data_IF_464274582809
#
_entry.id   IF_464274582809
#
_cell.length_a   1.000
_cell.length_b   1.000
_cell.length_c   1.000
_cell.angle_alpha   90.00
_cell.angle_beta   90.00
_cell.angle_gamma   90.00
#
_symmetry.space_group_name_H-M   'P 1'
#
loop_
_entity.id
_entity.type
_entity.pdbx_description
1 polymer ?
#
# COMPACT_ATOMS: atom_id res chain seq x y z
N UNK A 1 77.91 15.18 54.10
CA UNK A 1 78.83 16.67 53.56
C UNK A 1 79.40 16.29 52.33
N UNK A 2 77.89 16.28 51.44
CA UNK A 2 77.54 17.67 50.54
C UNK A 2 78.69 18.08 50.04
N UNK A 3 79.41 18.53 48.56
CA UNK A 3 79.89 19.62 47.34
C UNK A 3 79.29 19.52 46.48
N UNK A 4 77.87 19.65 46.48
CA UNK A 4 77.18 21.08 45.80
C UNK A 4 78.81 21.78 44.57
N UNK A 5 78.42 22.12 43.91
CA UNK A 5 77.34 23.03 42.39
C UNK A 5 77.73 23.10 40.99
N UNK A 6 77.01 22.60 40.34
CA UNK A 6 76.41 23.44 39.20
C UNK A 6 77.79 24.12 38.00
N UNK A 7 77.37 23.88 36.81
CA UNK A 7 77.15 25.15 36.04
C UNK A 7 76.81 24.79 34.94
N UNK A 8 75.14 25.01 34.11
CA UNK A 8 74.58 26.19 33.06
C UNK A 8 74.40 25.41 31.92
N UNK A 9 73.66 24.82 30.83
CA UNK A 9 72.44 25.97 30.71
C UNK A 9 71.60 25.23 29.50
N UNK A 10 70.33 25.18 29.42
CA UNK A 10 69.50 25.07 27.92
C UNK A 10 69.74 24.22 26.96
N UNK A 11 68.29 23.48 26.07
CA UNK A 11 67.34 24.30 26.14
C UNK A 11 66.61 22.70 25.86
N UNK A 12 65.25 22.53 25.78
CA UNK A 12 63.80 22.01 24.86
C UNK A 12 62.89 22.27 25.40
N UNK A 13 61.57 23.18 25.34
CA UNK A 13 60.37 22.97 25.38
C UNK A 13 59.86 22.14 24.73
N UNK A 14 58.18 21.48 25.03
CA UNK A 14 57.58 21.21 23.99
C UNK A 14 56.24 20.73 25.10
N UNK A 15 55.21 21.59 25.51
CA UNK A 15 54.24 21.18 25.88
C UNK A 15 53.58 19.30 25.35
N UNK A 16 52.70 18.95 26.26
CA UNK A 16 51.54 18.06 26.44
C UNK A 16 50.98 17.82 27.52
N UNK A 17 49.89 18.20 27.78
CA UNK A 17 48.78 17.25 28.99
C UNK A 17 47.70 16.50 28.07
N UNK A 18 48.17 15.09 27.86
CA UNK A 18 47.42 14.31 27.60
C UNK A 18 46.48 13.54 28.54
N UNK A 19 45.18 13.80 27.90
CA UNK A 19 43.84 13.11 28.68
C UNK A 19 44.02 11.64 28.65
N UNK A 20 43.78 10.92 29.59
CA UNK A 20 44.01 9.31 29.84
C UNK A 20 43.34 8.85 28.73
N UNK A 21 43.33 7.70 28.04
CA UNK A 21 42.95 7.11 26.17
C UNK A 21 42.13 6.09 26.69
N UNK A 22 42.02 5.68 28.28
CA UNK A 22 40.77 4.89 28.74
C UNK A 22 39.91 5.48 28.87
N UNK A 23 39.45 7.04 29.54
CA UNK A 23 38.25 7.85 29.60
C UNK A 23 38.05 8.29 28.43
N UNK A 24 38.80 8.23 27.16
CA UNK A 24 37.90 8.80 26.13
C UNK A 24 37.84 7.65 25.54
N UNK A 25 37.91 6.59 25.42
CA UNK A 25 37.16 5.21 24.70
C UNK A 25 35.67 4.54 25.93
N UNK A 26 35.90 5.02 27.20
CA UNK A 26 34.39 4.55 27.92
C UNK A 26 33.58 5.91 27.29
N UNK A 27 33.77 6.95 27.26
CA UNK A 27 32.38 7.86 26.76
C UNK A 27 32.82 8.07 25.18
N UNK A 28 33.44 7.62 24.34
CA UNK A 28 33.06 7.17 23.12
C UNK A 28 32.03 5.62 22.90
N UNK A 29 32.45 4.51 23.92
CA UNK A 29 31.10 3.58 24.40
C UNK A 29 29.73 4.31 24.80
N UNK A 30 30.37 5.08 25.44
CA UNK A 30 28.89 5.82 25.79
C UNK A 30 28.03 6.17 25.14
N UNK A 31 29.03 6.98 24.45
CA UNK A 31 28.03 7.98 22.59
C UNK A 31 27.65 6.92 21.72
N UNK A 32 28.54 5.92 21.72
CA UNK A 32 27.80 4.65 20.91
C UNK A 32 26.96 3.98 21.10
N UNK A 33 26.31 3.94 22.73
CA UNK A 33 25.66 3.28 23.20
C UNK A 33 24.16 4.07 22.66
N UNK A 34 24.51 5.28 22.86
CA UNK A 34 23.29 6.79 22.82
C UNK A 34 22.50 6.77 21.36
N UNK A 35 23.77 6.52 20.38
CA UNK A 35 23.31 6.69 19.20
C UNK A 35 22.61 5.80 18.54
N UNK A 36 23.13 4.11 19.63
CA UNK A 36 22.18 3.02 19.33
C UNK A 36 20.92 2.95 19.69
N UNK A 37 20.66 3.62 20.66
CA UNK A 37 19.42 3.97 21.32
C UNK A 37 18.31 5.29 20.60
N UNK A 38 19.16 6.36 20.05
CA UNK A 38 18.31 7.20 19.35
C UNK A 38 17.82 6.25 17.63
N UNK A 39 18.99 5.27 17.21
CA UNK A 39 17.90 4.71 16.03
C UNK A 39 17.59 3.69 16.59
N UNK A 40 17.27 3.02 17.76
CA UNK A 40 15.90 2.19 17.78
C UNK A 40 14.80 3.34 17.99
N UNK A 41 14.72 4.24 18.25
CA UNK A 41 14.28 5.49 18.65
C UNK A 41 13.68 6.52 17.74
N UNK A 42 14.41 6.13 17.05
CA UNK A 42 13.90 6.91 15.30
C UNK A 42 13.41 5.86 14.44
N UNK A 43 11.80 5.55 14.69
CA UNK A 43 11.17 4.99 13.67
C UNK A 43 11.05 5.80 12.53
N UNK A 44 12.24 5.99 12.15
CA UNK A 44 11.91 6.39 10.32
C UNK A 44 11.25 5.69 9.66
N UNK A 45 10.12 6.59 9.23
CA UNK A 45 9.16 6.56 8.53
C UNK A 45 9.48 6.04 7.00
N UNK A 46 10.34 5.01 7.02
CA UNK A 46 10.47 5.26 5.35
C UNK A 46 9.28 4.75 4.52
N UNK A 47 9.02 5.83 3.49
CA UNK A 47 7.97 5.23 2.80
C UNK A 47 8.80 4.75 1.35
N UNK A 48 8.45 3.64 1.11
CA UNK A 48 9.24 2.78 0.08
C UNK A 48 8.78 2.63 -1.51
N UNK A 49 9.45 2.76 -2.63
CA UNK A 49 9.37 2.87 -3.64
C UNK A 49 8.84 1.36 -4.29
N UNK A 50 7.63 0.74 -4.30
CA UNK A 50 7.11 -0.47 -5.02
C UNK A 50 7.17 -0.49 -6.22
N UNK A 51 7.38 0.74 -7.02
CA UNK A 51 7.64 0.31 -8.64
C UNK A 51 8.49 -1.11 -9.15
N UNK A 52 7.55 -1.70 -9.77
CA UNK A 52 8.29 -2.93 -10.28
C UNK A 52 8.08 -4.26 -9.34
N UNK A 53 7.54 -4.05 -8.48
CA UNK A 53 7.25 -5.01 -7.15
C UNK A 53 6.12 -5.64 -6.91
N UNK A 54 5.95 -6.82 -6.46
CA UNK A 54 4.66 -7.25 -5.75
C UNK A 54 4.80 -7.43 -4.28
N UNK A 55 3.64 -7.78 -3.46
CA UNK A 55 3.52 -8.30 -2.41
C UNK A 55 3.20 -9.85 -2.95
N UNK A 56 3.37 -10.58 -2.67
CA UNK A 56 3.97 -12.18 -2.64
C UNK A 56 3.28 -12.94 -1.21
N UNK A 57 2.34 -13.91 -1.45
CA UNK A 57 1.43 -14.48 -0.25
C UNK A 57 1.50 -15.81 -0.80
N UNK A 58 2.64 -16.21 -0.01
CA UNK A 58 2.76 -18.15 -0.58
C UNK A 58 1.41 -19.06 -0.49
N UNK A 59 0.97 -18.65 0.85
CA UNK A 59 0.04 -19.94 0.89
C UNK A 59 -1.41 -19.08 1.98
N UNK A 60 -2.67 -19.55 2.20
CA UNK A 60 -4.12 -19.78 2.71
C UNK A 60 -3.48 -19.80 4.24
N UNK A 61 -3.48 -18.66 4.86
CA UNK A 61 -3.64 -18.41 6.30
C UNK A 61 -4.51 -17.21 6.75
N UNK A 62 -5.01 -16.88 7.90
CA UNK A 62 -5.47 -15.69 8.67
C UNK A 62 -4.46 -15.06 9.37
N UNK A 63 -2.98 -15.15 8.56
CA UNK A 63 -1.93 -14.81 9.98
C UNK A 63 -1.14 -13.55 8.52
N UNK A 64 -0.92 -13.74 7.46
CA UNK A 64 -0.17 -13.49 6.42
C UNK A 64 -0.50 -12.13 5.68
N UNK A 65 -0.32 -11.05 6.24
CA UNK A 65 -0.59 -9.46 5.43
C UNK A 65 -0.09 -8.49 5.77
N UNK A 66 -0.75 -7.29 4.83
CA UNK A 66 0.19 -6.37 4.60
C UNK A 66 -0.48 -5.26 5.14
N UNK A 67 -0.47 -4.23 6.00
CA UNK A 67 -0.96 -3.05 6.66
C UNK A 67 -0.89 -2.13 5.44
N UNK A 68 -1.52 -1.53 5.34
CA UNK A 68 -1.23 0.08 4.29
C UNK A 68 -1.54 0.88 5.48
N UNK A 69 -0.30 1.96 5.55
CA UNK A 69 -0.44 3.33 6.50
C UNK A 69 -0.71 4.87 5.19
N UNK A 70 -2.41 5.05 5.23
CA UNK A 70 -2.54 5.92 4.57
C UNK A 70 -2.06 7.07 4.82
N UNK A 71 -1.80 8.27 3.15
CA UNK A 71 -1.36 9.77 3.65
C UNK A 71 -2.63 10.47 4.46
N UNK A 72 -3.29 10.32 4.13
CA UNK A 72 -4.81 10.96 4.66
C UNK A 72 -5.70 9.67 5.81
N UNK A 73 -6.45 10.49 6.55
CA UNK A 73 -7.02 9.30 7.37
C UNK A 73 -8.59 9.89 7.36
N UNK A 74 -8.94 10.03 6.21
CA UNK A 74 -10.38 10.15 6.23
C UNK A 74 -11.44 11.39 6.55
N UNK A 75 -12.50 11.05 7.02
CA UNK A 75 -13.78 10.18 6.02
C UNK A 75 -13.84 11.25 4.71
N UNK A 76 -14.00 9.63 4.25
CA UNK A 76 -14.22 10.02 2.13
C UNK A 76 -15.43 10.20 1.78
N UNK A 77 -15.87 11.10 1.28
CA UNK A 77 -17.16 11.92 0.52
C UNK A 77 -16.69 11.26 -0.96
N UNK A 78 -16.02 10.43 -1.21
CA UNK A 78 -15.58 9.89 -2.58
C UNK A 78 -14.31 9.34 -2.72
N UNK A 79 -14.19 8.02 -3.45
CA UNK A 79 -13.25 7.64 -3.65
C UNK A 79 -12.67 6.56 -4.86
N UNK A 80 -11.60 6.36 -5.41
CA UNK A 80 -11.00 5.45 -6.26
C UNK A 80 -10.20 4.62 -5.75
N UNK A 81 -10.25 3.61 -6.05
CA UNK A 81 -9.41 2.00 -5.53
C UNK A 81 -8.76 1.49 -6.44
N UNK A 82 -7.57 1.72 -7.19
CA UNK A 82 -6.96 0.93 -8.29
C UNK A 82 -5.83 -0.31 -7.61
N UNK A 83 -5.76 -1.81 -8.01
CA UNK A 83 -4.75 -2.67 -7.93
C UNK A 83 -4.81 -3.52 -9.14
N UNK A 84 -3.74 -4.04 -9.03
CA UNK A 84 -3.36 -5.68 -9.81
C UNK A 84 -3.17 -6.73 -8.85
N UNK A 85 -4.08 -7.90 -9.76
CA UNK A 85 -3.90 -9.02 -8.53
C UNK A 85 -3.61 -10.01 -9.79
N UNK A 86 -2.61 -10.85 -8.93
CA UNK A 86 -2.54 -12.53 -10.32
C UNK A 86 -2.46 -13.47 -9.11
N UNK A 87 -3.98 -14.29 -9.33
CA UNK A 87 -3.97 -15.64 -8.82
C UNK A 87 -4.66 -16.49 -8.85
N UNK A 88 -4.63 -17.79 -8.92
CA UNK A 88 -5.26 -18.93 -8.95
C UNK A 88 -6.10 -19.14 -8.39
N UNK A 89 -6.72 -18.89 -7.76
CA UNK A 89 -7.59 -19.11 -6.54
C UNK A 89 -9.51 -19.18 -7.15
N UNK A 90 -9.55 -19.98 -7.38
CA UNK A 90 -11.41 -20.25 -7.54
C UNK A 90 -12.31 -20.23 -6.65
N UNK A 91 -11.41 -19.93 -5.34
CA UNK A 91 -12.45 -19.55 -4.40
C UNK A 91 -12.47 -18.59 -3.96
N UNK A 92 -13.91 -17.80 -2.95
CA UNK A 92 -13.94 -16.43 -2.31
C UNK A 92 -12.47 -15.66 -1.95
N UNK A 93 -11.65 -14.48 -2.01
CA UNK A 93 -11.00 -13.96 -1.82
C UNK A 93 -11.27 -12.67 -1.48
N UNK A 94 -10.35 -12.10 -0.74
CA UNK A 94 -10.25 -10.24 -0.03
C UNK A 94 -8.77 -9.90 -1.33
N UNK A 95 -8.99 -8.72 -1.77
CA UNK A 95 -8.46 -7.88 -2.83
C UNK A 95 -8.09 -6.51 -2.33
N UNK A 96 -8.99 -6.39 -1.56
CA UNK A 96 -8.41 -4.84 -0.44
C UNK A 96 -9.84 -4.83 0.59
N UNK A 97 -9.30 -4.75 1.45
CA UNK A 97 -9.88 -4.25 3.16
C UNK A 97 -9.50 -3.13 4.10
N UNK A 98 -10.67 -2.11 3.90
CA UNK A 98 -10.73 -0.94 4.13
C UNK A 98 -11.93 -1.19 5.57
N UNK A 99 -11.16 -1.40 6.90
CA UNK A 99 -12.46 -1.15 8.17
C UNK A 99 -12.34 0.18 8.44
N UNK A 100 -13.08 0.37 9.02
CA UNK A 100 -12.55 1.93 10.19
C UNK A 100 -13.67 1.44 11.76
N UNK A 101 -13.35 2.14 12.71
CA UNK A 101 -13.93 1.61 14.24
C UNK A 101 -15.38 0.98 14.35
N UNK A 102 -16.09 1.41 13.33
CA UNK A 102 -17.23 1.07 13.30
C UNK A 102 -18.39 0.24 12.12
N UNK A 103 -17.20 -0.11 11.21
CA UNK A 103 -17.29 -0.96 9.87
C UNK A 103 -16.13 -1.68 9.65
N UNK A 104 -16.03 -3.05 9.72
CA UNK A 104 -15.56 -4.13 9.48
C UNK A 104 -15.23 -4.18 7.48
N UNK A 105 -16.63 -3.76 6.74
CA UNK A 105 -16.44 -3.06 5.67
C UNK A 105 -16.67 -1.96 5.07
N UNK A 106 -16.02 -0.90 5.55
CA UNK A 106 -16.61 0.49 5.39
C UNK A 106 -16.07 0.61 3.49
N UNK A 107 -15.20 -0.11 3.21
CA UNK A 107 -14.53 -0.16 1.39
C UNK A 107 -14.46 -1.87 1.61
N UNK A 108 -14.74 -2.78 0.76
CA UNK A 108 -14.12 -3.64 0.45
C UNK A 108 -14.08 -4.20 -1.15
N UNK A 109 -13.22 -4.83 -1.76
CA UNK A 109 -13.31 -5.63 -2.98
C UNK A 109 -12.78 -6.59 -3.11
N UNK A 110 -14.08 -7.55 -3.30
CA UNK A 110 -13.61 -9.13 -2.92
C UNK A 110 -14.01 -9.79 -3.91
N UNK A 111 -13.71 -10.94 -4.37
CA UNK A 111 -13.65 -11.89 -5.22
C UNK A 111 -14.64 -12.81 -4.21
N UNK A 112 -15.92 -13.45 -4.94
CA UNK A 112 -17.07 -14.03 -4.62
C UNK A 112 -16.98 -15.38 -5.59
N UNK A 113 -17.62 -16.61 -4.65
CA UNK A 113 -17.74 -17.67 -5.43
C UNK A 113 -18.77 -17.55 -6.36
N UNK A 114 -18.80 -18.18 -7.36
CA UNK A 114 -19.86 -18.33 -8.76
C UNK A 114 -19.73 -17.02 -9.83
N UNK A 115 -18.30 -16.67 -9.94
CA UNK A 115 -18.13 -15.74 -10.60
C UNK A 115 -18.75 -14.67 -10.10
N UNK A 116 -19.15 -13.84 -8.64
CA UNK A 116 -19.19 -12.61 -8.45
C UNK A 116 -18.33 -12.34 -8.20
N UNK A 117 -18.50 -10.71 -8.22
CA UNK A 117 -17.50 -9.59 -7.52
C UNK A 117 -18.23 -8.67 -6.88
N UNK A 118 -18.10 -8.15 -5.44
CA UNK A 118 -18.79 -7.61 -4.88
C UNK A 118 -17.26 -6.52 -4.21
N UNK A 119 -18.15 -4.85 -4.73
CA UNK A 119 -17.53 -4.14 -3.48
C UNK A 119 -18.46 -3.52 -2.84
N UNK A 120 -17.85 -3.65 -1.46
CA UNK A 120 -18.81 -3.55 -0.52
C UNK A 120 -18.47 -1.62 0.25
N UNK A 121 -19.90 -0.73 0.75
CA UNK A 121 -19.43 0.25 1.20
C UNK A 121 -20.33 0.52 2.20
N UNK A 122 -19.82 0.69 3.72
CA UNK A 122 -20.73 0.75 4.96
C UNK A 122 -21.21 -0.06 5.38
N UNK A 123 -20.78 -1.55 4.94
CA UNK A 123 -21.23 -2.97 5.23
C UNK A 123 -22.15 -3.05 4.38
N UNK A 124 -22.78 -2.24 3.29
CA UNK A 124 -23.61 -2.75 2.49
C UNK A 124 -22.77 -3.22 0.87
N UNK A 125 -23.08 -4.63 0.36
CA UNK A 125 -23.05 -5.03 -0.60
C UNK A 125 -23.13 -4.94 -1.96
N UNK A 126 -22.36 -4.30 -3.00
CA UNK A 126 -22.93 -4.26 -4.55
C UNK A 126 -22.41 -5.32 -5.45
N UNK A 127 -23.25 -6.17 -5.60
CA UNK A 127 -22.48 -7.81 -6.61
C UNK A 127 -22.50 -7.52 -7.87
N UNK A 128 -21.76 -7.79 -8.93
CA UNK A 128 -21.18 -8.00 -10.34
C UNK A 128 -20.99 -9.00 -10.76
N UNK A 129 -21.31 -9.79 -11.65
CA UNK A 129 -21.26 -11.07 -12.80
C UNK A 129 -19.89 -10.38 -13.43
N UNK A 130 -19.21 -10.68 -12.50
CA UNK A 130 -17.58 -10.57 -12.89
C UNK A 130 -16.58 -12.05 -12.28
N UNK A 131 -16.26 -12.93 -13.62
CA UNK A 131 -15.63 -14.15 -13.26
C UNK A 131 -14.53 -14.03 -12.59
N UNK A 132 -14.25 -14.89 -11.89
CA UNK A 132 -12.78 -14.80 -11.32
C UNK A 132 -11.53 -15.96 -12.04
N UNK A 133 -12.18 -15.55 -13.43
CA UNK A 133 -11.08 -17.27 -14.02
C UNK A 133 -9.92 -16.79 -14.65
N UNK A 134 -9.82 -15.16 -14.75
CA UNK A 134 -8.71 -14.45 -15.21
C UNK A 134 -7.19 -14.48 -14.04
N UNK A 135 -6.48 -15.30 -14.36
CA UNK A 135 -5.10 -15.28 -13.21
C UNK A 135 -4.68 -13.85 -13.01
N UNK A 136 -4.73 -12.57 -13.98
CA UNK A 136 -4.09 -11.84 -13.66
C UNK A 136 -4.93 -10.75 -14.19
N UNK A 137 -5.39 -9.34 -13.51
CA UNK A 137 -6.79 -8.62 -13.67
C UNK A 137 -6.02 -7.05 -12.89
N UNK A 138 -6.50 -6.13 -14.04
CA UNK A 138 -6.15 -4.71 -13.32
C UNK A 138 -7.63 -4.51 -12.78
N UNK A 139 -7.73 -3.88 -11.35
CA UNK A 139 -9.20 -3.79 -11.05
C UNK A 139 -8.94 -2.42 -10.45
N UNK A 140 -9.92 -1.54 -10.77
CA UNK A 140 -10.29 -0.11 -10.30
C UNK A 140 -11.78 -0.10 -9.69
N UNK A 141 -11.83 0.72 -9.03
CA UNK A 141 -13.33 0.44 -8.10
C UNK A 141 -13.52 2.09 -7.69
N UNK A 142 -14.56 3.32 -8.41
CA UNK A 142 -14.96 4.49 -8.23
C UNK A 142 -16.19 4.41 -7.30
N UNK A 143 -16.27 5.51 -6.65
CA UNK A 143 -17.69 5.97 -5.77
C UNK A 143 -17.65 7.25 -5.50
N UNK A 144 -18.92 8.24 -5.53
CA UNK A 144 -19.32 9.12 -5.37
C UNK A 144 -20.57 9.40 -4.35
N UNK A 145 -19.85 9.97 -3.10
CA UNK A 145 -21.21 9.36 -2.19
C UNK A 145 -22.59 10.87 -2.39
N UNK A 146 -22.20 12.16 -3.24
CA UNK A 146 -22.69 13.15 -3.64
C UNK A 146 -24.26 12.42 -4.31
N UNK A 147 -23.71 12.38 -6.07
CA UNK A 147 -23.95 11.50 -6.94
C UNK A 147 -24.59 9.43 -6.02
N UNK A 148 -24.17 9.21 -5.72
CA UNK A 148 -24.32 7.24 -5.28
C UNK A 148 -22.86 6.67 -6.79
N UNK A 149 -22.64 7.90 -7.74
CA UNK A 149 -22.21 6.97 -9.09
C UNK A 149 -21.23 6.10 -8.29
N UNK A 150 -21.25 4.69 -8.40
CA UNK A 150 -20.19 3.67 -8.26
C UNK A 150 -19.74 2.58 -9.66
N UNK A 151 -18.68 2.90 -9.71
CA UNK A 151 -18.64 2.19 -11.61
C UNK A 151 -16.73 1.54 -10.86
N UNK A 152 -17.01 -0.47 -11.49
CA UNK A 152 -15.85 -0.84 -11.49
C UNK A 152 -15.48 -1.14 -12.65
N UNK A 153 -13.73 -1.24 -13.09
CA UNK A 153 -13.01 -1.76 -14.00
C UNK A 153 -12.48 -2.92 -14.27
N UNK A 154 -12.28 -3.74 -15.26
CA UNK A 154 -11.45 -4.80 -14.91
C UNK A 154 -10.69 -4.73 -16.06
N UNK A 155 -9.45 -4.80 -16.05
CA UNK A 155 -8.73 -5.01 -17.48
C UNK A 155 -8.91 -3.67 -18.24
N UNK A 156 -9.45 -2.31 -17.52
CA UNK A 156 -9.68 -0.88 -18.84
C UNK A 156 -11.02 -1.47 -19.06
N UNK A 157 -11.85 -2.18 -18.97
CA UNK A 157 -13.14 -2.23 -19.30
C UNK A 157 -14.29 -1.66 -18.11
N UNK A 158 -15.44 -0.69 -18.21
CA UNK A 158 -16.15 -0.54 -17.01
C UNK A 158 -17.10 -1.50 -17.22
N UNK A 159 -17.50 -1.94 -15.89
CA UNK A 159 -18.93 -2.34 -15.71
C UNK A 159 -19.65 -1.78 -15.51
N UNK A 160 -21.42 -1.88 -16.00
CA UNK A 160 -22.65 -1.03 -15.68
C UNK A 160 -22.68 -0.47 -14.34
N UNK A 161 -22.57 0.95 -14.48
CA UNK A 161 -22.26 1.36 -13.04
C UNK A 161 -23.71 1.29 -12.14
N UNK A 162 -23.79 1.43 -10.95
CA UNK A 162 -24.71 1.56 -10.28
C UNK A 162 -24.62 2.83 -9.45
N UNK A 163 -26.36 3.14 -8.50
CA UNK A 163 -26.22 4.23 -7.59
C UNK A 163 -26.41 3.56 -6.58
N UNK A 164 -25.00 3.54 -5.27
CA UNK A 164 -25.20 3.03 -4.73
C UNK A 164 -24.25 3.54 -3.35
N UNK A 165 -25.16 3.78 -2.03
CA UNK A 165 -24.97 4.11 -1.05
C UNK A 165 -24.43 5.85 -0.50
N UNK A 166 -25.24 6.23 -1.71
CA UNK A 166 -25.94 7.83 -2.09
C UNK A 166 -25.67 8.17 -0.36
N UNK A 167 -25.06 9.56 -0.15
CA UNK A 167 -24.80 10.42 1.09
C UNK A 167 -24.00 9.59 2.34
N UNK A 168 -23.69 8.82 1.95
CA UNK A 168 -22.81 7.99 3.16
C UNK A 168 -21.31 8.47 2.77
N UNK A 169 -20.55 8.59 3.89
CA UNK A 169 -18.83 8.59 4.31
C UNK A 169 -18.11 7.82 4.19
N UNK A 170 -17.52 6.83 3.92
CA UNK A 170 -16.20 5.88 4.65
C UNK A 170 -15.81 6.65 5.55
N UNK A 171 -15.66 6.54 6.85
CA UNK A 171 -15.60 6.69 8.27
C UNK A 171 -13.62 6.96 8.27
N UNK A 172 -13.34 8.02 9.56
CA UNK A 172 -12.19 8.49 9.60
C UNK A 172 -11.20 7.33 9.82
N UNK A 173 -10.17 7.54 10.24
CA UNK A 173 -9.10 6.21 10.73
C UNK A 173 -9.21 5.00 10.18
N UNK A 174 -8.79 4.69 8.68
CA UNK A 174 -8.88 3.28 7.79
C UNK A 174 -8.38 2.27 9.03
N UNK A 175 -8.15 1.50 8.79
CA UNK A 175 -7.23 0.21 8.32
C UNK A 175 -7.40 -0.52 7.42
N UNK A 176 -6.39 -0.22 6.35
CA UNK A 176 -6.09 -0.77 5.26
C UNK A 176 -5.38 -2.14 4.97
N UNK A 177 -6.00 -3.28 4.57
CA UNK A 177 -5.14 -4.58 4.64
C UNK A 177 -5.34 -5.31 3.04
N UNK A 178 -4.27 -5.80 2.98
CA UNK A 178 -3.85 -6.95 1.47
C UNK A 178 -3.72 -8.34 2.52
N UNK A 179 -4.46 -9.28 1.57
CA UNK A 179 -3.90 -10.59 2.02
C UNK A 179 -5.46 -10.93 2.78
N UNK A 180 -6.17 -10.35 3.95
CA UNK A 180 -7.30 -10.82 4.42
C UNK A 180 -8.03 -9.80 4.32
N UNK A 181 -9.60 -10.65 4.65
CA UNK A 181 -11.00 -9.82 4.76
C UNK A 181 -10.72 -9.29 6.17
N UNK A 182 -11.57 -8.11 6.61
CA UNK A 182 -11.47 -7.48 8.33
C UNK A 182 -13.10 -8.24 8.56
N UNK A 183 -13.02 -8.40 9.65
CA UNK A 183 -14.40 -8.61 10.18
C UNK A 183 -14.46 -8.29 11.76
N UNK A 184 -13.03 -7.05 11.75
CA UNK A 184 -13.10 -6.05 12.66
C UNK A 184 -12.33 -5.21 12.72
N UNK A 185 -12.37 -4.24 13.25
CA UNK A 185 -11.01 -2.97 12.73
C UNK A 185 -9.58 -3.54 13.32
N UNK A 186 -9.22 -3.70 11.85
CA UNK A 186 -7.92 -4.80 12.04
C UNK A 186 -7.43 -5.94 12.57
N UNK A 187 -8.57 -7.00 12.55
CA UNK A 187 -8.38 -8.44 12.64
C UNK A 187 -9.37 -8.90 12.59
N UNK A 188 -9.72 -10.42 13.31
CA UNK A 188 -10.66 -11.26 12.66
C UNK A 188 -10.23 -11.80 11.72
N UNK A 189 -9.47 -11.91 11.03
CA UNK A 189 -9.63 -12.47 9.42
C UNK A 189 -9.96 -14.18 9.66
N UNK A 190 -10.64 -14.59 8.58
CA UNK A 190 -10.96 -15.67 8.11
C UNK A 190 -9.85 -16.22 6.94
N UNK A 191 -9.36 -17.39 7.30
CA UNK A 191 -8.20 -18.19 6.28
C UNK A 191 -8.93 -18.96 4.88
N UNK A 192 -10.62 -18.90 4.78
CA UNK A 192 -11.13 -19.14 3.27
C UNK A 192 -11.06 -17.98 2.47
N UNK A 193 -11.21 -16.38 3.38
CA UNK A 193 -11.28 -15.40 2.38
C UNK A 193 -9.85 -14.80 2.07
N UNK A 194 -8.14 -15.58 2.69
CA UNK A 194 -7.51 -15.11 2.59
C UNK A 194 -6.79 -15.05 1.21
N UNK A 195 -6.38 -13.86 0.17
CA UNK A 195 -5.77 -14.17 -0.52
C UNK A 195 -4.43 -15.11 -0.81
N UNK A 196 -4.20 -15.28 -2.17
CA UNK A 196 -2.99 -16.52 -1.83
C UNK A 196 -2.36 -15.89 -3.91
N UNK A 197 -1.34 -15.68 -3.60
CA UNK A 197 -1.00 -14.75 -5.05
C UNK A 197 -0.49 -13.86 -4.68
N UNK A 198 -0.31 -12.95 -5.89
CA UNK A 198 0.36 -11.47 -6.08
C UNK A 198 -0.47 -10.28 -6.28
N UNK A 199 0.12 -9.19 -4.94
CA UNK A 199 -0.59 -7.87 -5.38
C UNK A 199 0.41 -6.89 -5.46
N UNK A 200 0.17 -5.91 -6.52
CA UNK A 200 0.31 -4.60 -7.35
C UNK A 200 0.12 -3.62 -7.53
N UNK A 201 0.55 -2.46 -7.96
CA UNK A 201 -0.06 -0.82 -7.95
C UNK A 201 -0.92 -0.44 -7.53
N UNK A 202 -1.16 -0.85 -6.03
CA UNK A 202 -2.13 -0.59 -5.22
C UNK A 202 -2.08 1.14 -4.80
N UNK A 203 -3.10 1.78 -5.20
CA UNK A 203 -3.21 3.35 -5.37
C UNK A 203 -4.78 3.69 -4.75
N UNK A 204 -4.89 4.67 -4.10
CA UNK A 204 -5.99 5.31 -3.58
C UNK A 204 -6.18 6.84 -3.97
N UNK A 205 -6.87 6.60 -3.99
CA UNK A 205 -7.45 8.54 -4.33
C UNK A 205 -8.88 9.04 -3.74
N UNK A 206 -8.78 9.98 -2.46
CA UNK A 206 -9.96 10.58 -2.05
C UNK A 206 -11.18 11.21 -2.64
N UNK A 207 -10.87 11.12 -4.09
CA UNK A 207 -11.93 11.50 -5.38
C UNK A 207 -11.88 10.48 -6.14
N UNK A 208 -13.04 10.82 -7.29
CA UNK A 208 -13.62 10.08 -8.57
C UNK A 208 -12.23 10.24 -9.35
N UNK A 209 -12.10 9.84 -10.38
CA UNK A 209 -11.48 9.69 -11.27
C UNK A 209 -11.83 9.69 -12.67
N UNK A 210 -11.22 10.62 -13.18
CA UNK A 210 -12.02 11.07 -14.71
C UNK A 210 -11.37 9.70 -15.87
N UNK A 211 -12.41 9.65 -16.89
CA UNK A 211 -11.84 8.31 -17.32
C UNK A 211 -10.40 8.72 -18.22
N UNK A 212 -10.00 9.65 -18.02
CA UNK A 212 -8.41 10.07 -18.75
C UNK A 212 -7.93 9.41 -17.59
N UNK A 213 -7.58 10.24 -16.25
CA UNK A 213 -6.84 9.83 -15.06
C UNK A 213 -7.12 8.69 -14.91
N UNK A 214 -8.19 7.45 -14.88
CA UNK A 214 -8.21 6.47 -15.02
C UNK A 214 -7.63 5.37 -15.96
N UNK A 215 -7.10 5.52 -17.27
CA UNK A 215 -6.54 5.38 -18.25
C UNK A 215 -4.90 5.19 -18.15
N UNK A 216 -4.69 6.52 -17.61
CA UNK A 216 -3.17 6.78 -17.17
C UNK A 216 -2.86 5.48 -16.40
N UNK A 217 -3.65 5.69 -14.84
CA UNK A 217 -3.55 4.43 -13.95
C UNK A 217 -3.65 3.13 -14.56
N UNK A 218 -4.26 2.29 -15.61
CA UNK A 218 -3.98 1.35 -15.93
C UNK A 218 -3.24 1.34 -16.95
N UNK A 219 -2.58 2.09 -17.25
CA UNK A 219 -1.44 2.28 -18.62
C UNK A 219 0.14 2.28 -17.22
N UNK A 220 -0.16 2.46 -16.50
CA UNK A 220 1.25 2.70 -15.54
C UNK A 220 1.78 4.33 -16.00
N UNK A 221 1.39 5.21 -16.16
CA UNK A 221 1.57 6.39 -17.05
C UNK A 221 2.07 7.28 -16.09
N UNK A 222 2.69 6.98 -15.14
CA UNK A 222 2.91 8.25 -13.80
C UNK A 222 1.76 8.69 -13.04
N UNK A 223 0.35 8.70 -13.01
CA UNK A 223 -0.50 8.38 -12.02
C UNK A 223 -0.53 7.69 -10.76
N UNK A 224 -0.66 8.39 -9.46
CA UNK A 224 -0.26 8.57 -8.08
C UNK A 224 -1.53 8.54 -6.90
N UNK A 225 -1.56 7.46 -6.70
CA UNK A 225 -2.35 7.70 -5.44
C UNK A 225 -1.89 8.90 -3.96
N UNK A 226 -3.57 9.57 -3.28
CA UNK A 226 -3.09 10.76 -2.87
C UNK A 226 -3.44 10.28 -1.21
N UNK A 227 -4.17 9.40 -1.60
CA UNK A 227 -3.98 8.41 0.29
C UNK A 227 -3.46 7.40 0.21
N UNK A 228 -3.37 6.40 -0.61
CA UNK A 228 -2.24 5.15 -1.10
C UNK A 228 -1.77 5.04 -2.28
N UNK A 229 0.02 5.40 -2.26
CA UNK A 229 0.70 5.34 -3.22
C UNK A 229 2.22 4.82 -3.36
N UNK A 230 1.83 3.53 -3.96
CA UNK A 230 2.07 2.73 -4.57
C UNK A 230 3.92 2.88 -5.00
N UNK A 231 4.22 4.29 -5.31
CA UNK A 231 5.84 4.67 -5.68
C UNK A 231 6.30 5.48 -4.04
N UNK A 232 5.38 5.37 -3.40
CA UNK A 232 6.03 6.51 -2.18
C UNK A 232 4.98 5.65 -0.95
N UNK A 233 5.14 3.67 -1.06
CA UNK A 233 4.37 3.18 0.00
C UNK A 233 4.63 3.61 1.39
N UNK A 234 3.80 3.77 2.52
CA UNK A 234 4.06 3.40 3.79
C UNK A 234 3.41 1.83 4.37
N UNK A 235 4.09 0.91 4.58
CA UNK A 235 3.56 0.05 5.20
C UNK A 235 3.87 -1.11 6.78
N UNK A 236 3.44 -2.32 6.50
CA UNK A 236 3.78 -3.23 7.54
C UNK A 236 3.44 -4.47 7.02
N UNK A 237 4.61 -5.50 7.17
CA UNK A 237 4.13 -6.54 6.61
C UNK A 237 3.76 -7.49 8.06
N UNK A 238 3.17 -8.65 8.48
CA UNK A 238 3.10 -9.31 9.36
C UNK A 238 2.93 -11.18 8.50
N UNK A 239 3.47 -12.27 9.24
CA UNK A 239 3.51 -13.42 8.55
C UNK A 239 4.14 -13.63 7.29
N UNK A 240 3.41 -14.77 6.48
CA UNK A 240 4.71 -14.74 5.22
C UNK A 240 4.32 -13.79 4.10
N UNK A 241 4.85 -12.62 3.97
CA UNK A 241 4.59 -11.84 2.69
C UNK A 241 6.08 -11.56 2.64
N UNK A 242 5.91 -11.99 1.05
CA UNK A 242 7.87 -11.64 0.30
C UNK A 242 7.43 -10.51 -0.46
N UNK A 243 8.55 -9.37 -0.56
CA UNK A 243 8.78 -8.39 -2.02
C UNK A 243 9.12 -9.21 -3.08
N UNK A 244 8.94 -9.31 -4.06
CA UNK A 244 9.50 -9.87 -5.03
C UNK A 244 9.70 -9.17 -6.61
N UNK A 245 9.65 -8.97 -7.57
CA UNK A 245 10.24 -7.91 -8.63
C UNK A 245 8.75 -8.73 -9.74
N UNK A 246 8.14 -7.41 -9.96
CA UNK A 246 6.51 -7.59 -11.06
C UNK A 246 7.31 -8.27 -11.67
N UNK A 247 6.78 -9.45 -12.50
CA UNK A 247 7.07 -10.19 -13.44
C UNK A 247 6.42 -10.17 -14.58
N UNK A 248 5.15 -9.94 -14.20
CA UNK A 248 3.99 -9.21 -15.30
C UNK A 248 3.68 -8.36 -15.13
N UNK A 249 3.84 -7.79 -16.44
CA UNK A 249 3.68 -6.00 -15.97
C UNK A 249 2.02 -5.69 -16.85
N UNK A 250 1.41 -5.71 -16.29
CA UNK A 250 -0.25 -5.47 -17.39
C UNK A 250 0.11 -4.51 -17.93
N UNK A 251 0.55 -3.97 -19.38
CA UNK A 251 0.32 -3.10 -20.43
C UNK A 251 -0.65 -3.17 -20.77
N UNK A 252 -1.86 -2.54 -20.58
CA UNK A 252 -3.54 -2.24 -21.18
C UNK A 252 -3.20 -1.43 -22.32
N UNK A 253 -3.48 -1.88 -23.83
CA UNK A 253 -3.72 -0.91 -24.46
C UNK A 253 -5.33 -1.33 -25.07
N UNK A 254 -5.74 -0.02 -25.33
CA UNK A 254 -7.29 0.37 -25.11
C UNK A 254 -7.25 0.16 -27.56
N UNK A 255 -7.93 -0.96 -27.10
CA UNK A 255 -8.75 -0.95 -28.67
C UNK A 255 -9.68 -0.02 -28.40
N UNK A 256 -9.57 0.82 -28.73
CA UNK A 256 -10.92 2.32 -28.47
C UNK A 256 -12.07 1.79 -28.02
N UNK A 257 -12.44 2.64 -27.18
CA UNK A 257 -13.99 2.64 -27.11
C UNK A 257 -14.65 2.70 -28.87
N UNK A 258 -15.57 1.38 -29.22
CA UNK A 258 -15.86 1.25 -30.38
C UNK A 258 -17.03 2.64 -30.38
N UNK A 259 -16.87 3.92 -31.15
CA UNK A 259 -17.74 4.81 -31.26
C UNK A 259 -18.85 4.08 -32.57
N UNK A 260 -19.90 3.57 -32.41
CA UNK A 260 -21.05 3.32 -33.62
C UNK A 260 -21.78 4.49 -34.10
N UNK A 261 -20.72 5.88 -34.63
CA UNK A 261 -21.21 6.38 -35.20
C UNK A 261 -20.68 6.85 -36.04
N UNK A 262 -20.05 6.41 -36.95
CA UNK A 262 -19.50 7.15 -38.72
C UNK A 262 -19.89 6.37 -39.70
N UNK A 263 -21.33 6.71 -40.06
CA UNK A 263 -21.51 5.94 -41.66
C UNK A 263 -20.20 5.79 -42.67
N UNK A 264 -20.14 4.86 -43.26
CA UNK A 264 -19.71 4.84 -44.83
C UNK A 264 -19.98 3.60 -45.19
N UNK A 265 -21.29 3.73 -46.48
CA UNK A 265 -21.44 3.21 -47.73
C UNK A 265 -19.99 2.87 -48.37
N UNK A 266 -19.81 1.95 -49.13
CA UNK A 266 -19.13 2.01 -50.15
C UNK A 266 -19.17 0.25 -50.74
N UNK A 267 -20.16 0.27 -52.00
CA UNK A 267 -20.47 -0.91 -52.73
C UNK A 267 -21.76 -1.34 -51.86
#
# INVERSE_FOLDING_TARGET
MCLYLNIYRTEYQKFSTARQPWVQIQEMEKMLAVILILVSASGILTQTDMSDKVFFIPKESATSYVRLNPMKNGPFASLTVCLKSYTTLTRAHSLFSLATPNKDNDFLLFQDKNNKFSVSIGNQDWYLDIPGTAVVRSICASWDSLTGDAVVWVNGNPYPRNIFMKGYKVNANPIIIIGQEQDSYGGKFDAAQSLVGEISDVHMWDRVLTSQELKLVLYNRGMVGDVINWQNLNYETKGEVIILPQVCKIHYYPDSCYNPTEEHVYV
#
